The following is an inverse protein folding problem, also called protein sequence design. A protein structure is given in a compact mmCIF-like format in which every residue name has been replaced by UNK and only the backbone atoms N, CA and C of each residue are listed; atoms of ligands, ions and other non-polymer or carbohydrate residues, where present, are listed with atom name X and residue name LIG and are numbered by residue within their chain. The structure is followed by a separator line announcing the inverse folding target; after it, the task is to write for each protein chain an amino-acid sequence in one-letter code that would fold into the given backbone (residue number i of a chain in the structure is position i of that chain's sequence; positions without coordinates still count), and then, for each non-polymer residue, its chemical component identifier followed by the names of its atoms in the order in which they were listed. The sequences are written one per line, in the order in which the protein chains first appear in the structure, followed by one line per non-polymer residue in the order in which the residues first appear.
data_IF_041514755914
#
_entry.id   IF_041514755914
#
_cell.length_a   1.000
_cell.length_b   1.000
_cell.length_c   1.000
_cell.angle_alpha   90.00
_cell.angle_beta   90.00
_cell.angle_gamma   90.00
#
_symmetry.space_group_name_H-M   'P 1'
#
loop_
_entity.id
_entity.type
_entity.pdbx_description
1 polymer ?
#
# COMPACT_ATOMS: atom_id res chain seq x y z
N UNK A 1 30.06 45.15 2.06
CA UNK A 1 30.59 44.94 3.31
C UNK A 1 29.96 44.22 4.66
N UNK A 2 28.90 43.33 4.34
CA UNK A 2 28.50 42.22 5.68
C UNK A 2 30.18 40.99 5.56
N UNK A 3 29.83 40.58 4.78
CA UNK A 3 31.23 39.40 4.40
C UNK A 3 31.70 39.53 4.71
N UNK A 4 32.46 40.96 4.32
CA UNK A 4 33.89 41.43 4.17
C UNK A 4 33.68 41.77 5.55
N UNK A 5 32.97 41.94 6.83
CA UNK A 5 33.29 42.00 8.19
C UNK A 5 32.54 41.19 8.91
N UNK A 6 32.41 39.72 8.32
CA UNK A 6 32.09 38.32 8.83
C UNK A 6 32.65 37.14 8.11
N UNK A 7 34.01 36.98 7.67
CA UNK A 7 34.62 36.51 7.35
C UNK A 7 34.74 34.85 7.92
N UNK A 8 34.13 34.50 8.84
CA UNK A 8 34.00 33.09 9.53
C UNK A 8 32.61 32.76 9.33
N UNK A 9 31.58 33.43 8.19
CA UNK A 9 30.35 33.11 8.07
C UNK A 9 29.79 32.01 7.25
N UNK A 10 30.90 31.89 6.33
CA UNK A 10 31.08 30.55 5.40
C UNK A 10 31.40 28.95 6.61
N UNK A 11 31.96 29.34 7.74
CA UNK A 11 32.87 28.30 8.24
C UNK A 11 31.77 27.49 9.05
N UNK A 12 30.80 28.41 9.42
CA UNK A 12 29.19 28.39 10.49
C UNK A 12 28.35 27.51 9.71
N UNK A 13 28.25 28.03 8.01
CA UNK A 13 27.12 27.81 7.20
C UNK A 13 27.81 27.22 6.36
N UNK A 14 28.06 25.70 5.97
CA UNK A 14 28.62 25.07 5.06
C UNK A 14 27.53 25.03 3.64
N UNK A 15 26.42 24.91 4.31
CA UNK A 15 25.22 24.18 3.20
C UNK A 15 25.08 25.48 2.44
N UNK A 16 25.44 26.72 3.19
CA UNK A 16 24.91 28.10 2.35
C UNK A 16 25.44 28.03 0.64
N UNK A 17 27.07 27.90 1.24
CA UNK A 17 28.13 28.27 0.24
C UNK A 17 27.63 26.87 -1.41
N UNK A 18 26.63 25.77 -0.42
CA UNK A 18 26.60 25.20 -1.76
C UNK A 18 25.02 25.83 -2.24
N UNK A 19 24.25 26.74 -1.46
CA UNK A 19 23.34 27.03 -2.29
C UNK A 19 23.13 28.69 -2.70
N UNK A 20 24.98 29.18 -2.33
CA UNK A 20 24.96 30.72 -3.38
C UNK A 20 25.65 30.24 -4.72
N UNK A 21 24.40 31.01 -5.64
CA UNK A 21 24.65 30.56 -6.83
C UNK A 21 25.88 32.14 -7.11
N UNK A 22 27.07 32.32 -6.74
CA UNK A 22 27.88 33.11 -7.72
C UNK A 22 28.03 33.34 -8.91
N UNK A 23 27.28 34.24 -9.29
CA UNK A 23 27.12 34.63 -10.70
C UNK A 23 28.44 35.35 -11.13
N UNK A 24 29.41 34.87 -11.36
CA UNK A 24 30.67 35.75 -11.68
C UNK A 24 30.08 36.68 -13.29
N UNK A 25 29.65 37.38 -13.24
CA UNK A 25 29.77 38.17 -14.61
C UNK A 25 30.33 38.65 -15.40
N UNK A 26 31.49 38.74 -15.03
CA UNK A 26 32.75 39.22 -15.17
C UNK A 26 33.27 38.56 -16.04
N UNK A 27 32.71 37.06 -16.69
CA UNK A 27 33.02 36.62 -17.74
C UNK A 27 32.25 35.92 -18.66
N UNK A 28 31.93 36.72 -19.74
CA UNK A 28 30.48 36.35 -20.55
C UNK A 28 30.16 35.05 -21.07
N UNK A 29 31.30 34.09 -20.32
CA UNK A 29 30.58 32.31 -20.92
C UNK A 29 30.36 31.58 -19.50
N UNK A 30 29.16 31.17 -19.72
CA UNK A 30 28.85 30.34 -18.79
C UNK A 30 29.13 29.26 -18.56
N UNK A 31 30.11 28.53 -17.49
CA UNK A 31 31.10 27.94 -17.70
C UNK A 31 30.22 26.54 -17.42
N UNK A 32 30.69 25.45 -18.57
CA UNK A 32 29.81 24.27 -18.93
C UNK A 32 30.48 23.43 -17.02
N UNK A 33 30.77 23.30 -16.89
CA UNK A 33 30.92 22.64 -15.09
C UNK A 33 30.60 23.50 -14.13
N UNK A 34 29.68 24.66 -14.49
CA UNK A 34 28.48 25.01 -12.98
C UNK A 34 27.16 24.96 -13.65
N UNK A 35 26.94 24.57 -14.66
CA UNK A 35 25.62 23.94 -15.81
C UNK A 35 25.97 22.31 -14.96
N UNK A 36 27.04 21.71 -15.33
CA UNK A 36 27.12 20.21 -14.68
C UNK A 36 26.73 19.90 -13.53
N UNK A 37 27.08 20.74 -12.67
CA UNK A 37 27.23 20.76 -11.32
C UNK A 37 25.85 21.11 -10.92
N UNK A 38 24.93 22.07 -11.43
CA UNK A 38 23.86 22.22 -11.37
C UNK A 38 22.89 21.25 -11.63
N UNK A 39 22.99 20.03 -12.62
CA UNK A 39 22.64 19.11 -13.41
C UNK A 39 22.79 18.13 -12.31
N UNK A 40 24.19 17.85 -11.52
CA UNK A 40 24.62 16.88 -10.83
C UNK A 40 23.86 17.18 -9.10
N UNK A 41 23.32 18.20 -8.95
CA UNK A 41 22.99 18.85 -7.87
C UNK A 41 20.92 18.31 -7.87
N UNK A 42 20.57 18.51 -8.98
CA UNK A 42 19.48 17.90 -9.43
C UNK A 42 18.93 16.49 -9.41
N UNK A 43 20.18 15.84 -10.00
CA UNK A 43 19.73 14.62 -9.96
C UNK A 43 20.51 13.80 -8.42
N UNK A 44 20.92 14.56 -7.96
CA UNK A 44 21.67 14.45 -6.48
C UNK A 44 19.89 14.49 -5.77
N UNK A 45 19.55 15.55 -5.62
CA UNK A 45 17.74 15.50 -5.20
C UNK A 45 16.89 14.87 -5.43
N UNK A 46 17.00 14.25 -6.83
CA UNK A 46 16.15 13.60 -7.72
C UNK A 46 15.85 12.10 -7.14
N UNK A 47 17.12 11.53 -6.85
CA UNK A 47 17.78 10.52 -6.30
C UNK A 47 17.57 9.99 -4.88
N UNK A 48 16.93 11.25 -3.91
CA UNK A 48 17.11 11.37 -2.93
C UNK A 48 15.46 11.43 -2.16
N UNK A 49 14.87 12.03 -3.32
CA UNK A 49 13.60 12.12 -2.85
C UNK A 49 12.85 10.33 -3.65
N UNK A 50 13.42 9.79 -4.91
CA UNK A 50 13.17 8.75 -4.62
C UNK A 50 13.66 6.90 -3.52
N UNK A 51 14.87 7.51 -2.68
CA UNK A 51 15.28 6.48 -2.37
C UNK A 51 14.03 6.86 -0.92
N UNK A 52 13.62 8.15 -0.37
CA UNK A 52 12.63 8.68 0.43
C UNK A 52 11.54 8.37 0.43
N UNK A 53 11.03 8.03 -1.32
CA UNK A 53 9.77 7.12 -1.31
C UNK A 53 10.13 5.59 -1.22
N UNK A 54 11.14 5.46 -1.73
CA UNK A 54 11.37 3.40 -1.40
C UNK A 54 11.31 3.06 0.33
N UNK A 55 12.21 4.14 0.79
CA UNK A 55 12.35 3.95 2.34
C UNK A 55 10.69 3.68 2.93
N UNK A 56 9.93 4.61 1.99
CA UNK A 56 8.36 4.75 2.74
C UNK A 56 7.76 3.38 2.52
N UNK A 57 8.02 3.20 1.50
CA UNK A 57 7.36 1.91 1.26
C UNK A 57 7.97 0.87 1.66
N UNK A 58 8.93 0.45 2.08
CA UNK A 58 9.71 -0.39 2.32
C UNK A 58 8.44 -0.26 4.25
N UNK A 59 8.77 0.70 4.64
CA UNK A 59 7.91 0.88 6.14
C UNK A 59 6.83 0.55 6.22
N UNK A 60 6.25 0.87 5.03
CA UNK A 60 4.58 0.66 5.24
C UNK A 60 4.61 -1.07 4.78
N UNK A 61 4.80 -1.58 4.10
CA UNK A 61 5.43 -3.07 4.17
C UNK A 61 5.29 -3.69 5.13
N UNK A 62 6.70 -3.24 5.94
CA UNK A 62 6.89 -3.83 7.55
C UNK A 62 5.81 -3.56 8.23
N UNK A 63 5.21 -2.42 8.48
CA UNK A 63 3.65 -2.36 9.12
C UNK A 63 2.77 -3.47 8.80
N UNK A 64 2.35 -3.98 7.32
CA UNK A 64 1.51 -4.67 7.20
C UNK A 64 1.68 -5.80 7.64
N UNK A 65 3.12 -6.43 7.20
CA UNK A 65 3.64 -7.36 7.65
C UNK A 65 3.89 -8.11 9.28
N UNK A 66 3.60 -6.84 10.05
CA UNK A 66 3.56 -7.05 11.37
C UNK A 66 2.26 -7.11 11.90
N UNK A 67 1.55 -6.31 11.15
CA UNK A 67 -0.22 -6.35 11.54
C UNK A 67 -0.73 -8.07 11.00
N UNK A 68 -0.46 -8.72 9.69
CA UNK A 68 -0.42 -9.82 9.79
C UNK A 68 0.09 -11.16 10.54
N UNK A 69 1.14 -10.93 10.57
CA UNK A 69 1.70 -11.48 11.78
C UNK A 69 0.83 -12.09 13.38
N UNK A 70 0.49 -10.66 13.53
CA UNK A 70 -0.17 -10.19 15.18
C UNK A 70 -1.86 -11.19 14.57
N UNK A 71 -2.32 -10.80 13.62
CA UNK A 71 -3.31 -11.75 13.29
C UNK A 71 -3.76 -13.28 12.81
N UNK A 72 -2.38 -13.59 13.06
CA UNK A 72 -1.78 -14.86 12.66
C UNK A 72 -1.39 -15.58 13.97
N UNK A 73 -0.81 -15.20 15.16
CA UNK A 73 -0.81 -15.50 16.14
C UNK A 73 -2.16 -15.54 17.74
N UNK A 74 -2.58 -14.45 16.88
CA UNK A 74 -4.65 -14.43 17.41
C UNK A 74 -5.25 -15.88 16.90
N UNK A 75 -5.26 -16.06 15.61
CA UNK A 75 -6.10 -16.96 14.81
C UNK A 75 -5.51 -18.33 15.63
N UNK A 76 -4.09 -18.40 15.55
CA UNK A 76 -3.73 -20.12 16.16
C UNK A 76 -4.20 -20.12 17.37
N UNK A 77 -4.06 -19.09 18.15
CA UNK A 77 -5.02 -19.12 19.79
C UNK A 77 -6.60 -19.40 19.90
N UNK A 78 -7.02 -18.98 18.94
CA UNK A 78 -8.70 -19.58 18.43
C UNK A 78 -8.82 -20.59 18.85
N UNK A 79 -9.86 -21.16 20.01
CA UNK A 79 -10.39 -22.29 20.80
C UNK A 79 -11.35 -22.92 19.32
N UNK A 80 -12.30 -21.99 18.72
CA UNK A 80 -13.50 -22.15 18.19
C UNK A 80 -13.19 -21.46 16.63
N UNK A 81 -14.20 -21.89 15.64
CA UNK A 81 -14.29 -20.88 14.28
C UNK A 81 -14.87 -19.27 14.66
N UNK A 82 -15.60 -19.52 15.89
CA UNK A 82 -16.46 -17.99 15.73
C UNK A 82 -15.19 -17.24 16.17
N UNK A 83 -14.50 -17.13 16.99
CA UNK A 83 -13.11 -16.61 17.61
C UNK A 83 -12.28 -15.77 16.21
N UNK A 84 -12.13 -17.02 15.63
CA UNK A 84 -11.40 -16.60 14.08
C UNK A 84 -11.80 -15.57 13.77
N UNK A 85 -13.32 -15.95 12.91
CA UNK A 85 -13.75 -14.68 12.75
C UNK A 85 -13.72 -13.81 12.79
N UNK A 86 -14.00 -13.34 14.44
CA UNK A 86 -13.99 -12.17 15.04
C UNK A 86 -12.36 -11.78 15.10
N UNK A 87 -11.63 -12.25 15.32
CA UNK A 87 -10.23 -12.08 14.88
C UNK A 87 -10.04 -11.17 13.73
N UNK A 88 -10.20 -11.91 12.50
CA UNK A 88 -10.40 -11.46 11.38
C UNK A 88 -11.16 -9.94 11.07
N UNK A 89 -12.45 -9.89 11.88
CA UNK A 89 -13.21 -8.44 11.54
C UNK A 89 -12.75 -7.42 11.97
N UNK A 90 -12.21 -8.05 13.25
CA UNK A 90 -12.08 -6.82 13.77
C UNK A 90 -10.26 -6.08 13.51
N UNK A 91 -9.60 -7.12 12.81
CA UNK A 91 -8.38 -6.93 12.10
C UNK A 91 -8.88 -5.90 10.94
N UNK A 92 -9.88 -6.44 9.93
CA UNK A 92 -9.84 -5.27 8.66
C UNK A 92 -10.70 -4.39 9.27
N UNK A 93 -11.27 -4.06 10.21
CA UNK A 93 -12.26 -2.98 10.92
C UNK A 93 -10.69 -1.82 11.36
N UNK A 94 -9.56 -2.73 11.82
CA UNK A 94 -8.49 -1.95 12.42
C UNK A 94 -7.77 -1.14 10.94
N UNK A 95 -7.74 -1.95 9.83
CA UNK A 95 -7.65 -1.48 8.74
C UNK A 95 -8.04 -0.64 7.93
N UNK A 96 -9.24 0.03 8.47
CA UNK A 96 -10.36 0.54 7.55
C UNK A 96 -11.03 -0.34 6.68
N UNK A 97 -11.03 -1.61 6.57
CA UNK A 97 -11.76 -2.39 5.46
C UNK A 97 -12.94 -2.65 6.46
N UNK A 98 -13.53 -3.70 5.65
CA UNK A 98 -14.75 -4.33 5.88
C UNK A 98 -14.56 -5.69 5.48
N UNK A 99 -14.46 -6.98 6.29
CA UNK A 99 -14.39 -8.29 6.08
C UNK A 99 -15.81 -8.81 5.97
N UNK A 100 -16.04 -10.04 5.17
CA UNK A 100 -16.88 -10.58 5.32
C UNK A 100 -16.53 -12.39 5.06
N UNK A 101 -16.50 -13.02 5.94
CA UNK A 101 -15.97 -14.72 5.71
C UNK A 101 -17.72 -15.12 5.55
N UNK A 102 -16.98 -16.80 4.44
CA UNK A 102 -18.70 -17.17 3.29
C UNK A 102 -18.10 -18.30 3.47
N UNK A 103 -18.68 -19.43 3.86
CA UNK A 103 -18.25 -20.66 3.46
C UNK A 103 -19.31 -21.75 3.03
N UNK A 104 -19.06 -22.88 2.48
CA UNK A 104 -19.64 -23.61 1.36
C UNK A 104 -20.76 -24.96 2.93
N UNK A 105 -20.02 -25.12 3.35
CA UNK A 105 -20.67 -26.27 4.29
C UNK A 105 -21.27 -25.99 5.48
N UNK A 106 -21.40 -24.63 5.98
CA UNK A 106 -22.02 -23.91 6.98
C UNK A 106 -23.01 -23.81 6.66
N UNK A 107 -23.63 -23.47 7.98
CA UNK A 107 -25.34 -23.02 7.36
C UNK A 107 -25.54 -22.08 8.61
N UNK A 108 -26.70 -20.98 8.39
CA UNK A 108 -26.96 -19.73 9.03
C UNK A 108 -25.83 -18.63 8.17
N UNK A 109 -25.59 -17.94 9.08
CA UNK A 109 -25.12 -16.65 8.66
C UNK A 109 -23.91 -16.57 7.46
N UNK A 110 -23.07 -17.29 7.94
CA UNK A 110 -22.08 -17.60 7.20
C UNK A 110 -22.11 -18.57 5.91
N UNK A 111 -22.93 -19.23 5.44
CA UNK A 111 -23.53 -19.72 4.65
C UNK A 111 -22.75 -19.58 3.14
N UNK A 112 -22.17 -19.95 2.61
CA UNK A 112 -22.51 -19.72 1.08
C UNK A 112 -23.05 -20.47 0.41
N UNK A 113 -23.64 -20.38 -0.77
CA UNK A 113 -24.25 -21.07 -1.57
C UNK A 113 -23.06 -21.84 -3.16
N UNK A 114 -23.01 -22.99 -3.02
CA UNK A 114 -21.93 -23.43 -3.74
C UNK A 114 -22.75 -23.31 -5.31
N UNK A 115 -23.87 -23.53 -5.69
CA UNK A 115 -23.87 -22.96 -7.33
C UNK A 115 -23.48 -21.86 -6.94
N UNK A 116 -23.76 -20.82 -6.74
CA UNK A 116 -23.59 -19.02 -6.63
C UNK A 116 -21.86 -19.00 -6.49
N UNK A 117 -21.33 -19.46 -5.74
CA UNK A 117 -20.04 -19.53 -5.51
C UNK A 117 -19.40 -20.15 -7.21
N UNK A 118 -19.76 -21.27 -7.35
CA UNK A 118 -19.09 -22.35 -8.82
C UNK A 118 -18.97 -21.02 -9.87
N UNK A 119 -20.35 -20.70 -10.17
CA UNK A 119 -20.32 -19.56 -11.03
C UNK A 119 -19.86 -18.12 -11.13
N UNK A 120 -19.76 -17.98 -9.95
CA UNK A 120 -18.80 -16.70 -9.71
C UNK A 120 -17.17 -16.87 -9.62
N UNK A 121 -16.81 -18.67 -9.43
CA UNK A 121 -15.05 -19.66 -9.68
C UNK A 121 -15.10 -18.98 -10.91
N UNK A 122 -15.58 -20.01 -11.66
CA UNK A 122 -15.56 -20.19 -12.76
C UNK A 122 -15.50 -18.94 -14.14
N UNK A 123 -16.43 -17.68 -13.79
CA UNK A 123 -15.91 -16.16 -14.63
C UNK A 123 -15.03 -15.70 -13.92
N UNK A 124 -14.43 -15.68 -12.36
CA UNK A 124 -13.80 -14.90 -12.44
C UNK A 124 -12.37 -15.43 -11.95
N UNK A 125 -11.96 -16.71 -11.56
CA UNK A 125 -11.04 -17.08 -10.80
C UNK A 125 -10.09 -18.23 -11.28
N UNK A 126 -10.64 -17.72 -13.35
CA UNK A 126 -9.95 -18.71 -14.13
C UNK A 126 -7.89 -18.59 -14.14
N UNK A 127 -7.48 -19.83 -13.15
CA UNK A 127 -6.03 -19.69 -12.84
C UNK A 127 -5.73 -18.55 -12.24
N UNK A 128 -6.56 -17.94 -11.27
CA UNK A 128 -6.36 -16.53 -10.70
C UNK A 128 -6.20 -17.07 -9.15
N UNK A 129 -5.32 -16.54 -7.85
CA UNK A 129 -5.85 -16.66 -6.92
C UNK A 129 -6.88 -15.83 -5.93
N UNK A 130 -7.22 -14.93 -6.62
CA UNK A 130 -7.93 -13.59 -6.05
C UNK A 130 -8.59 -13.03 -7.13
N UNK A 131 -9.60 -12.33 -6.57
CA UNK A 131 -10.37 -11.33 -7.70
C UNK A 131 -10.49 -10.02 -7.15
N UNK A 132 -9.54 -8.92 -7.74
CA UNK A 132 -9.57 -7.42 -7.56
C UNK A 132 -10.94 -6.72 -8.71
N UNK A 133 -11.84 -6.10 -8.00
CA UNK A 133 -12.43 -4.93 -8.80
C UNK A 133 -13.82 -5.01 -8.74
N UNK A 134 -14.64 -4.37 -9.16
CA UNK A 134 -15.78 -4.16 -8.83
C UNK A 134 -16.95 -5.06 -9.19
N UNK A 135 -17.36 -6.08 -7.97
CA UNK A 135 -18.81 -7.28 -8.16
C UNK A 135 -19.91 -6.38 -8.57
N UNK A 136 -20.22 -7.08 -10.46
CA UNK A 136 -21.79 -7.20 -10.26
C UNK A 136 -22.99 -7.28 -9.51
N UNK A 137 -24.53 -6.86 -10.14
CA UNK A 137 -25.09 -7.10 -8.98
C UNK A 137 -25.30 -8.71 -8.74
N UNK A 138 -25.14 -9.35 -10.21
CA UNK A 138 -25.64 -11.05 -9.80
C UNK A 138 -24.36 -11.63 -8.83
N UNK A 139 -23.12 -11.09 -9.25
CA UNK A 139 -21.64 -12.09 -8.25
C UNK A 139 -22.10 -10.96 -7.05
N UNK A 140 -22.49 -10.23 -6.99
CA UNK A 140 -23.04 -9.64 -5.22
C UNK A 140 -24.25 -10.74 -4.51
N UNK A 141 -24.88 -10.97 -5.46
CA UNK A 141 -25.86 -12.09 -5.05
C UNK A 141 -25.60 -13.08 -4.80
N UNK A 142 -24.72 -13.77 -5.15
CA UNK A 142 -24.21 -15.05 -5.49
C UNK A 142 -22.93 -15.12 -4.26
N UNK A 143 -22.57 -14.01 -3.96
CA UNK A 143 -21.51 -14.32 -2.68
C UNK A 143 -22.27 -13.59 -1.58
N UNK A 144 -23.19 -12.83 -1.30
CA UNK A 144 -23.17 -12.12 -0.53
C UNK A 144 -24.95 -12.48 -0.01
N UNK A 145 -25.64 -12.91 -0.66
CA UNK A 145 -27.16 -13.01 -0.76
C UNK A 145 -27.69 -11.74 -0.54
N UNK A 146 -28.51 -11.39 0.52
CA UNK A 146 -29.30 -10.62 0.95
C UNK A 146 -28.63 -9.64 1.77
N UNK A 147 -27.07 -9.87 2.44
CA UNK A 147 -26.42 -9.10 2.70
C UNK A 147 -26.09 -7.45 2.13
N UNK A 148 -26.31 -6.59 2.88
CA UNK A 148 -26.67 -5.04 2.31
C UNK A 148 -24.79 -4.47 2.19
N UNK A 149 -24.33 -5.13 1.03
CA UNK A 149 -22.54 -4.76 0.52
C UNK A 149 -23.60 -3.12 -0.50
N UNK A 150 -22.22 -2.32 -0.34
CA UNK A 150 -22.19 -1.27 -1.25
C UNK A 150 -22.08 -1.58 -2.85
N UNK A 151 -23.17 -0.91 -3.15
CA UNK A 151 -23.68 -1.39 -4.88
C UNK A 151 -22.22 -0.56 -5.39
N UNK A 152 -21.34 0.58 -4.72
CA UNK A 152 -20.44 1.31 -5.88
C UNK A 152 -19.09 1.37 -4.71
N UNK A 153 -18.04 0.03 -4.75
CA UNK A 153 -17.03 0.07 -4.28
C UNK A 153 -16.29 -1.05 -4.89
N UNK A 154 -14.89 -1.21 -4.35
CA UNK A 154 -14.13 -2.22 -4.97
C UNK A 154 -14.06 -3.68 -3.71
N UNK A 155 -13.75 -4.74 -4.15
CA UNK A 155 -13.76 -5.91 -3.44
C UNK A 155 -13.12 -6.36 -3.91
N UNK A 156 -12.30 -7.14 -2.65
CA UNK A 156 -11.21 -8.45 -2.74
C UNK A 156 -11.91 -9.19 -2.75
N UNK A 157 -12.21 -10.63 -3.41
CA UNK A 157 -12.33 -11.92 -2.93
C UNK A 157 -11.38 -13.09 -3.40
N UNK A 158 -11.05 -13.70 -2.14
CA UNK A 158 -10.23 -14.52 -1.94
C UNK A 158 -10.69 -16.10 -1.36
N UNK A 159 -10.34 -16.97 -2.07
CA UNK A 159 -10.72 -18.29 -1.79
C UNK A 159 -10.02 -18.88 -0.71
N UNK A 160 -10.43 -19.75 0.53
CA UNK A 160 -9.61 -19.89 1.72
C UNK A 160 -9.10 -21.16 1.19
N UNK A 161 -9.53 -21.49 0.47
CA UNK A 161 -8.72 -22.99 -0.12
C UNK A 161 -9.12 -23.21 -1.81
N UNK A 162 -7.50 -23.49 -2.02
CA UNK A 162 -7.64 -23.60 -3.99
C UNK A 162 -8.62 -25.31 -4.07
N UNK A 163 -9.07 -25.03 -4.72
CA UNK A 163 -9.72 -26.40 -4.83
C UNK A 163 -9.03 -27.12 -5.21
N UNK A 164 -8.95 -28.29 -5.31
CA UNK A 164 -7.85 -29.49 -5.48
C UNK A 164 -8.00 -29.57 -7.00
N UNK A 165 -7.29 -29.83 -7.81
CA UNK A 165 -7.52 -30.23 -9.22
C UNK A 165 -7.89 -31.42 -9.38
#
# INVERSE_FOLDING_TARGET
EYLRDNPDFFQDRKDLVDRLAINNVEQGAVSLVEIQLKRQRQRIEELEEEITGLMSLAANNDKTFYEFMDLQAQVLKCSDFMQVIKAVEQKALDLGLKAHLRILSQTGFYQLSEEGYSKFSLNHFNGKDAYLGRLRKADRQDLFGDFPVPELGSYVVLPLAKPSP
#
